data_IF_447897751910
#
_entry.id   IF_447897751910
#
_cell.length_a   1.000
_cell.length_b   1.000
_cell.length_c   1.000
_cell.angle_alpha   90.00
_cell.angle_beta   90.00
_cell.angle_gamma   90.00
#
_symmetry.space_group_name_H-M   'P 1'
#
loop_
_entity.id
_entity.type
_entity.pdbx_description
1 polymer ?
#
# COMPACT_ATOMS: atom_id res chain seq x y z
N UNK A 1 -10.41 -45.65 -0.73
CA UNK A 1 -11.17 -44.61 -1.47
C UNK A 1 -11.90 -43.74 -0.18
N UNK A 2 -11.75 -42.40 0.00
CA UNK A 2 -12.56 -41.84 1.31
C UNK A 2 -14.12 -41.26 0.75
N UNK A 3 -15.09 -41.39 1.51
CA UNK A 3 -16.46 -40.94 0.84
C UNK A 3 -16.07 -39.22 0.77
N UNK A 4 -16.61 -38.64 -0.33
CA UNK A 4 -16.93 -36.98 -0.34
C UNK A 4 -17.43 -36.79 0.81
N UNK A 5 -17.49 -35.87 0.89
CA UNK A 5 -17.23 -34.83 2.73
C UNK A 5 -19.11 -34.50 2.27
N UNK A 6 -19.60 -34.52 3.41
CA UNK A 6 -20.93 -33.83 3.38
C UNK A 6 -21.38 -32.49 3.12
N UNK A 7 -21.82 -32.32 1.88
CA UNK A 7 -22.14 -30.78 1.77
C UNK A 7 -22.76 -29.76 3.69
N UNK A 8 -21.64 -29.34 3.81
CA UNK A 8 -21.55 -28.54 5.41
C UNK A 8 -22.31 -27.32 4.59
N UNK A 9 -23.69 -26.95 5.16
CA UNK A 9 -23.93 -25.30 4.99
C UNK A 9 -23.85 -25.10 6.27
N UNK A 10 -23.09 -24.46 7.01
CA UNK A 10 -22.95 -23.65 8.59
C UNK A 10 -24.54 -22.56 8.39
N UNK A 11 -24.76 -21.99 6.67
CA UNK A 11 -25.80 -20.70 7.02
C UNK A 11 -27.00 -21.22 6.70
N UNK A 12 -28.00 -21.22 7.67
CA UNK A 12 -29.71 -21.29 7.75
C UNK A 12 -30.47 -20.36 7.11
N UNK A 13 -29.76 -19.00 6.34
CA UNK A 13 -30.28 -18.21 5.42
C UNK A 13 -28.98 -17.54 4.21
N UNK A 14 -29.60 -16.82 3.24
CA UNK A 14 -28.84 -16.38 2.34
C UNK A 14 -28.16 -15.39 3.11
N UNK A 15 -26.86 -14.64 2.95
CA UNK A 15 -26.12 -13.42 3.73
C UNK A 15 -26.72 -12.18 3.34
N UNK A 16 -26.92 -11.75 3.82
CA UNK A 16 -27.68 -9.98 3.61
C UNK A 16 -26.93 -9.37 3.38
N UNK A 17 -26.85 -8.17 2.93
CA UNK A 17 -26.10 -6.97 2.75
C UNK A 17 -26.02 -6.35 3.80
N UNK A 18 -26.40 -6.64 5.05
CA UNK A 18 -26.65 -5.70 6.63
C UNK A 18 -25.90 -7.04 7.02
N UNK A 19 -25.51 -8.12 7.30
CA UNK A 19 -24.90 -9.24 7.79
C UNK A 19 -23.47 -9.18 7.23
N UNK A 20 -23.44 -8.49 5.95
CA UNK A 20 -21.83 -7.87 5.71
C UNK A 20 -21.27 -6.55 6.27
N UNK A 21 -22.07 -5.86 6.33
CA UNK A 21 -22.52 -4.46 6.74
C UNK A 21 -21.23 -4.53 8.21
N UNK A 22 -22.57 -5.22 9.37
CA UNK A 22 -22.66 -5.71 10.50
C UNK A 22 -20.97 -6.50 10.74
N UNK A 23 -20.67 -7.53 10.33
CA UNK A 23 -19.34 -8.14 10.23
C UNK A 23 -18.40 -7.34 10.05
N UNK A 24 -18.47 -6.50 8.82
CA UNK A 24 -17.16 -5.34 8.26
C UNK A 24 -17.03 -4.65 9.69
N UNK A 25 -18.16 -3.99 10.49
CA UNK A 25 -18.41 -3.37 11.74
C UNK A 25 -17.63 -3.97 12.89
N UNK A 26 -17.95 -4.81 13.07
CA UNK A 26 -17.38 -6.11 13.97
C UNK A 26 -16.15 -5.55 13.92
N UNK A 27 -15.45 -6.16 12.87
CA UNK A 27 -14.04 -6.37 12.21
C UNK A 27 -13.09 -5.78 12.22
N UNK A 28 -13.80 -4.27 12.31
CA UNK A 28 -13.18 -3.02 12.39
C UNK A 28 -12.93 -2.52 14.06
N UNK A 29 -13.60 -2.81 14.78
CA UNK A 29 -13.67 -2.97 16.47
C UNK A 29 -12.48 -3.87 16.82
N UNK A 30 -12.38 -4.78 16.47
CA UNK A 30 -11.31 -6.05 16.80
C UNK A 30 -9.60 -5.80 16.31
N UNK A 31 -9.48 -3.97 15.79
CA UNK A 31 -7.95 -3.78 15.42
C UNK A 31 -7.35 -4.27 14.05
N UNK A 32 -6.35 -3.53 13.37
CA UNK A 32 -5.89 -4.04 12.03
C UNK A 32 -5.71 -5.38 11.94
N UNK A 33 -6.85 -6.05 11.33
CA UNK A 33 -6.84 -7.21 10.77
C UNK A 33 -5.65 -7.56 9.62
N UNK A 34 -4.89 -8.55 10.34
CA UNK A 34 -3.73 -8.70 9.07
C UNK A 34 -4.04 -9.78 7.95
N UNK A 35 -2.94 -8.81 6.96
CA UNK A 35 -3.39 -10.00 5.86
C UNK A 35 -4.18 -10.10 4.97
N UNK A 36 -5.85 -10.31 5.10
CA UNK A 36 -6.73 -10.70 4.36
C UNK A 36 -8.13 -9.78 4.60
N UNK A 37 -8.55 -9.22 5.33
CA UNK A 37 -9.39 -7.89 5.70
C UNK A 37 -9.81 -7.71 4.28
N UNK A 38 -8.56 -7.01 3.76
CA UNK A 38 -9.61 -6.39 1.90
C UNK A 38 -10.24 -7.19 1.37
N UNK A 39 -10.26 -8.68 1.48
CA UNK A 39 -11.23 -9.37 0.74
C UNK A 39 -12.10 -9.51 1.45
N UNK A 40 -12.91 -9.10 1.79
CA UNK A 40 -14.66 -8.71 2.67
C UNK A 40 -14.74 -7.29 2.42
N UNK A 41 -13.72 -6.51 2.26
CA UNK A 41 -13.91 -5.01 1.62
C UNK A 41 -14.79 -4.92 0.16
N UNK A 42 -15.67 -3.71 -0.47
CA UNK A 42 -16.07 -3.60 -1.39
C UNK A 42 -14.88 -3.74 -2.06
N UNK A 43 -15.04 -4.29 -3.03
CA UNK A 43 -13.86 -4.35 -4.50
C UNK A 43 -13.92 -3.10 -5.02
N UNK A 44 -13.34 -2.53 -4.59
CA UNK A 44 -13.01 -0.72 -4.64
C UNK A 44 -13.51 -0.84 -6.30
N UNK A 45 -13.97 0.15 -6.39
CA UNK A 45 -14.75 0.56 -7.61
C UNK A 45 -13.84 1.38 -8.24
N UNK A 46 -13.08 0.56 -9.06
CA UNK A 46 -11.75 0.54 -9.95
C UNK A 46 -12.50 1.24 -10.74
N UNK A 47 -12.07 2.90 -10.61
CA UNK A 47 -11.76 3.80 -11.66
C UNK A 47 -10.78 3.05 -12.45
N UNK A 48 -11.26 2.82 -14.08
CA UNK A 48 -9.98 2.26 -15.19
C UNK A 48 -9.00 3.40 -15.38
N UNK A 49 -8.16 3.18 -13.96
CA UNK A 49 -6.61 3.93 -13.81
C UNK A 49 -6.36 3.49 -14.84
N UNK A 50 -5.29 3.89 -15.54
CA UNK A 50 -4.55 3.92 -16.90
C UNK A 50 -3.40 3.46 -16.35
N UNK A 51 -3.24 2.70 -15.78
CA UNK A 51 -2.19 1.66 -15.13
C UNK A 51 -2.95 0.09 -15.92
N UNK A 52 -1.84 -0.18 -17.20
CA UNK A 52 -1.93 -1.30 -18.11
C UNK A 52 -1.05 -2.13 -17.01
N UNK A 53 -1.42 -3.34 -16.69
CA UNK A 53 -0.94 -4.44 -15.87
C UNK A 53 -0.20 -5.13 -16.64
N UNK A 54 1.64 -4.37 -17.04
CA UNK A 54 2.10 -5.12 -18.09
C UNK A 54 2.54 -6.50 -17.95
N UNK A 55 2.30 -7.23 -16.53
CA UNK A 55 2.24 -8.67 -16.88
C UNK A 55 1.65 -9.30 -17.81
N UNK A 56 0.29 -8.66 -17.86
CA UNK A 56 -1.15 -9.58 -19.06
C UNK A 56 -0.69 -8.88 -20.50
N UNK A 57 0.23 -8.30 -20.98
CA UNK A 57 0.19 -7.61 -22.15
C UNK A 57 0.97 -8.81 -23.37
N UNK A 58 -0.01 -8.83 -24.58
CA UNK A 58 0.61 -9.58 -25.42
C UNK A 58 1.58 -9.98 -25.70
N UNK A 59 2.35 -8.49 -25.66
CA UNK A 59 4.16 -8.52 -26.03
C UNK A 59 4.99 -9.10 -25.02
N UNK A 60 4.43 -9.14 -23.58
CA UNK A 60 5.54 -9.94 -23.31
C UNK A 60 4.97 -11.06 -22.84
N UNK A 61 4.21 -11.62 -23.04
CA UNK A 61 3.71 -12.88 -23.37
C UNK A 61 4.27 -13.96 -24.52
N UNK A 62 4.42 -12.65 -25.53
CA UNK A 62 4.98 -12.91 -27.05
C UNK A 62 6.42 -13.14 -27.23
N UNK A 63 7.14 -12.70 -26.49
CA UNK A 63 8.60 -12.98 -25.60
C UNK A 63 8.98 -11.74 -26.96
N UNK A 64 8.71 -10.80 -27.60
CA UNK A 64 9.01 -9.96 -28.63
C UNK A 64 9.07 -8.48 -27.51
N UNK A 65 9.59 -8.62 -26.47
CA UNK A 65 9.33 -7.65 -25.63
C UNK A 65 10.90 -6.11 -25.62
N UNK A 66 10.60 -5.15 -26.11
CA UNK A 66 11.45 -3.89 -26.06
C UNK A 66 10.85 -3.32 -25.05
N UNK A 67 12.18 -2.84 -24.35
CA UNK A 67 11.76 -2.17 -23.23
C UNK A 67 11.67 -0.62 -22.97
N UNK A 68 11.48 -0.31 -24.35
CA UNK A 68 11.46 1.20 -24.56
C UNK A 68 9.69 1.47 -25.07
N UNK A 69 9.63 0.45 -25.21
CA UNK A 69 7.81 0.52 -25.79
C UNK A 69 7.15 0.30 -24.60
N UNK A 70 7.54 -0.86 -23.36
CA UNK A 70 7.10 -0.81 -22.21
C UNK A 70 6.95 0.89 -21.55
N UNK A 71 8.28 1.26 -21.12
CA UNK A 71 8.27 2.56 -20.99
C UNK A 71 7.67 3.56 -21.05
N UNK A 72 6.95 3.74 -23.03
CA UNK A 72 6.13 4.15 -23.62
C UNK A 72 4.59 4.64 -22.76
N UNK A 73 4.76 2.59 -22.67
CA UNK A 73 3.28 2.70 -22.59
C UNK A 73 2.66 2.74 -20.84
N UNK A 74 3.61 3.05 -19.99
CA UNK A 74 3.76 3.34 -18.87
C UNK A 74 3.95 4.71 -18.06
N UNK A 75 3.98 5.84 -19.13
CA UNK A 75 3.51 6.91 -18.88
C UNK A 75 2.56 7.18 -18.29
N UNK A 76 2.93 8.30 -17.41
CA UNK A 76 0.99 8.72 -16.52
C UNK A 76 1.04 10.52 -17.27
N UNK A 77 0.17 10.77 -16.89
CA UNK A 77 -0.10 12.68 -17.36
C UNK A 77 -0.29 12.74 -16.26
N UNK A 78 -0.13 14.41 -15.59
CA UNK A 78 -0.30 14.85 -14.39
C UNK A 78 -1.61 14.31 -13.87
N UNK A 79 -2.91 15.13 -14.81
CA UNK A 79 -4.24 14.00 -14.24
C UNK A 79 -4.25 12.89 -13.65
N UNK A 80 -3.62 12.05 -14.63
CA UNK A 80 -3.17 10.76 -13.97
C UNK A 80 -2.47 10.61 -12.76
N UNK A 81 -1.30 11.30 -12.47
CA UNK A 81 -0.76 11.16 -11.38
C UNK A 81 -1.48 11.65 -10.23
N UNK A 82 -2.43 12.93 -10.27
CA UNK A 82 -3.48 13.82 -9.64
C UNK A 82 -4.18 12.84 -9.07
N UNK A 83 -4.85 11.63 -9.78
CA UNK A 83 -6.05 10.87 -9.66
C UNK A 83 -5.56 9.53 -8.86
N UNK A 84 -4.46 9.32 -9.03
CA UNK A 84 -4.16 7.93 -8.06
C UNK A 84 -3.87 8.44 -7.00
N UNK A 85 -3.30 9.84 -6.76
CA UNK A 85 -2.80 10.24 -5.14
C UNK A 85 -4.25 10.43 -4.69
N UNK A 86 -5.47 11.20 -5.32
CA UNK A 86 -6.19 11.05 -4.70
C UNK A 86 -6.98 9.78 -3.70
N UNK A 87 -7.11 9.15 -5.21
CA UNK A 87 -7.88 7.94 -5.08
C UNK A 87 -7.02 6.88 -3.67
N UNK A 88 -6.00 7.09 -3.60
CA UNK A 88 -4.96 6.30 -2.65
C UNK A 88 -5.13 6.87 -1.54
N UNK A 89 -5.59 7.78 -1.12
CA UNK A 89 -5.66 8.99 0.33
C UNK A 89 -6.09 7.53 1.40
N UNK A 90 -5.67 7.52 2.10
CA UNK A 90 -5.33 6.73 3.37
C UNK A 90 -4.75 5.58 3.80
N UNK A 91 -3.94 5.83 2.62
CA UNK A 91 -2.66 4.29 2.48
C UNK A 91 -2.95 3.25 2.45
N UNK A 92 -2.33 2.70 3.91
CA UNK A 92 -2.99 1.16 4.22
C UNK A 92 -4.01 0.89 4.88
N UNK A 93 -4.76 1.61 4.92
CA UNK A 93 -6.94 0.97 5.26
C UNK A 93 -7.10 1.32 3.58
N UNK A 94 -6.48 2.34 3.00
CA UNK A 94 -7.25 2.19 1.51
C UNK A 94 -6.66 1.39 0.78
N UNK A 95 -7.34 -0.25 0.46
CA UNK A 95 -7.25 -1.30 -0.96
C UNK A 95 -6.57 -0.82 -1.50
N UNK A 96 -7.18 0.24 -2.55
CA UNK A 96 -6.55 1.15 -4.35
C UNK A 96 -5.15 1.42 -4.50
N UNK A 97 -4.48 1.73 -2.78
CA UNK A 97 -3.42 1.97 -2.54
C UNK A 97 -2.21 1.35 -2.54
N UNK A 98 -2.31 -0.66 -2.11
CA UNK A 98 -1.96 -1.86 -2.19
C UNK A 98 -1.46 -2.16 -3.35
N UNK A 99 -3.06 -1.88 -4.24
CA UNK A 99 -3.29 -2.63 -5.78
C UNK A 99 -2.04 -1.53 -6.48
N UNK A 100 -2.24 -0.74 -6.24
CA UNK A 100 -1.11 0.52 -7.61
C UNK A 100 0.28 0.76 -6.84
N UNK A 101 0.31 0.37 -5.76
CA UNK A 101 1.91 0.22 -5.52
C UNK A 101 2.50 -1.11 -5.50
N UNK A 102 1.61 -2.49 -6.30
CA UNK A 102 2.47 -3.33 -6.43
C UNK A 102 3.01 -3.31 -8.18
N UNK A 103 4.18 -4.40 -7.79
CA UNK A 103 4.81 -4.32 -9.32
C UNK A 103 5.72 -2.74 -9.05
N UNK A 104 5.30 -1.84 -8.85
CA UNK A 104 5.98 -0.86 -8.79
C UNK A 104 7.28 -0.52 -7.56
N UNK A 105 8.31 0.30 -8.00
CA UNK A 105 9.57 0.66 -7.39
C UNK A 105 9.26 1.77 -6.49
N UNK A 106 9.02 1.25 -5.45
CA UNK A 106 8.72 1.99 -3.94
C UNK A 106 9.72 2.96 -3.30
N UNK A 107 10.00 4.28 -2.94
CA UNK A 107 11.14 5.08 -2.01
C UNK A 107 11.41 4.21 -0.94
N UNK A 108 10.70 2.96 -0.15
CA UNK A 108 11.18 2.85 0.70
C UNK A 108 12.25 1.52 0.50
N UNK A 109 11.81 0.90 -0.95
CA UNK A 109 12.89 -0.34 -1.12
C UNK A 109 13.89 0.28 -2.34
N UNK A 110 14.20 1.45 -2.53
CA UNK A 110 14.76 1.98 -3.54
C UNK A 110 15.99 1.78 -2.84
N UNK A 111 16.07 2.02 -2.10
CA UNK A 111 18.22 2.12 -1.35
C UNK A 111 18.25 0.79 -1.47
N UNK A 112 17.77 -0.36 -1.34
CA UNK A 112 18.14 -2.20 -1.41
C UNK A 112 18.75 -1.97 -3.03
N UNK A 113 17.60 -1.23 -3.99
CA UNK A 113 17.67 -1.80 -5.37
C UNK A 113 18.68 -0.75 -6.02
N UNK A 114 19.17 0.22 -5.29
CA UNK A 114 20.65 0.94 -5.64
C UNK A 114 21.53 0.16 -5.50
N UNK A 115 21.39 -0.51 -4.06
CA UNK A 115 23.00 -1.51 -3.83
C UNK A 115 22.77 -3.23 -4.43
N UNK A 116 21.55 -3.14 -5.41
CA UNK A 116 21.78 -4.95 -5.54
C UNK A 116 22.40 -4.91 -6.86
N UNK A 117 23.44 -5.85 -6.76
CA UNK A 117 24.03 -6.14 -8.03
C UNK A 117 23.01 -7.05 -9.14
N UNK A 118 22.24 -7.74 -8.68
CA UNK A 118 21.43 -8.53 -9.43
C UNK A 118 20.49 -8.91 -9.25
N UNK A 119 19.04 -9.19 -9.73
CA UNK A 119 17.57 -9.73 -9.52
C UNK A 119 17.88 -10.54 -8.75
N UNK A 120 17.93 -10.66 -7.53
CA UNK A 120 17.45 -12.09 -7.07
C UNK A 120 16.18 -12.65 -6.68
N UNK A 121 15.53 -13.57 -6.62
CA UNK A 121 14.18 -13.85 -6.11
C UNK A 121 13.54 -13.10 -4.56
N UNK A 122 14.62 -13.00 -3.62
CA UNK A 122 14.56 -12.27 -2.76
C UNK A 122 14.34 -10.89 -2.24
N UNK A 123 15.16 -9.76 -3.78
CA UNK A 123 14.84 -8.52 -4.19
C UNK A 123 13.13 -8.50 -4.65
N UNK A 124 12.98 -9.70 -5.82
CA UNK A 124 11.93 -9.34 -6.09
C UNK A 124 10.90 -9.50 -5.41
N UNK A 125 10.59 -10.66 -4.56
CA UNK A 125 9.62 -10.60 -3.79
C UNK A 125 9.66 -9.56 -2.71
N UNK A 126 10.87 -8.97 -2.21
CA UNK A 126 10.47 -7.78 -1.98
C UNK A 126 9.83 -6.55 -2.20
N UNK A 127 10.30 -6.34 -3.49
CA UNK A 127 9.43 -5.45 -4.39
C UNK A 127 8.38 -5.88 -4.94
N UNK A 128 7.58 -7.39 -4.82
CA UNK A 128 6.10 -7.94 -5.12
C UNK A 128 5.20 -6.96 -3.78
N UNK A 129 5.76 -6.81 -2.76
CA UNK A 129 4.93 -6.37 -1.54
C UNK A 129 4.14 -7.77 -0.83
N UNK A 130 5.05 -9.18 -1.35
CA UNK A 130 4.48 -10.09 -0.48
C UNK A 130 4.79 -10.46 0.50
N UNK A 131 5.44 -10.27 1.22
CA UNK A 131 5.83 -10.38 2.65
C UNK A 131 4.68 -9.86 3.41
N UNK A 132 4.26 -10.21 4.29
CA UNK A 132 3.44 -10.62 5.37
C UNK A 132 4.08 -9.49 6.61
N UNK A 133 4.12 -8.10 6.13
CA UNK A 133 5.31 -7.30 7.82
C UNK A 133 4.72 -7.13 8.43
N UNK A 134 3.27 -7.71 9.43
CA UNK A 134 1.69 -7.44 10.02
C UNK A 134 2.81 -7.86 11.67
N UNK A 135 3.60 -9.03 11.57
CA UNK A 135 4.10 -9.53 12.97
C UNK A 135 5.24 -8.72 13.14
N UNK A 136 6.29 -7.67 12.22
CA UNK A 136 7.31 -7.07 12.52
C UNK A 136 6.58 -5.90 13.66
N UNK A 137 7.35 -6.49 15.09
CA UNK A 137 7.20 -5.04 16.02
C UNK A 137 7.87 -3.69 15.81
N UNK A 138 8.83 -3.63 14.95
CA UNK A 138 9.24 -2.51 14.78
C UNK A 138 8.29 -1.83 13.56
N UNK A 139 7.56 -2.56 12.79
CA UNK A 139 6.67 -1.65 11.47
C UNK A 139 5.70 -1.56 12.67
N UNK A 140 5.29 -2.52 13.75
CA UNK A 140 3.48 -2.18 13.82
C UNK A 140 4.16 -0.86 15.04
N UNK A 141 5.03 -0.55 15.71
CA UNK A 141 5.77 0.05 16.23
C UNK A 141 5.66 1.55 15.34
N UNK A 142 6.50 2.16 14.65
CA UNK A 142 6.07 2.84 13.57
C UNK A 142 4.29 3.55 13.16
N UNK A 143 3.67 2.21 13.04
CA UNK A 143 2.81 2.59 12.34
C UNK A 143 1.67 3.73 13.87
N UNK A 144 1.92 2.95 14.76
CA UNK A 144 1.39 3.07 16.08
C UNK A 144 1.36 4.95 16.09
N UNK A 145 3.02 5.10 15.96
CA UNK A 145 3.25 6.11 16.63
C UNK A 145 3.08 7.39 15.51
N UNK A 146 3.14 7.21 14.43
CA UNK A 146 3.34 7.99 13.38
C UNK A 146 2.55 9.41 13.74
N UNK A 147 1.12 8.94 14.02
CA UNK A 147 0.09 9.64 14.04
C UNK A 147 0.71 10.93 15.43
N UNK A 148 1.48 10.58 16.57
CA UNK A 148 1.74 11.04 16.90
C UNK A 148 3.11 12.22 16.98
N UNK A 149 3.95 11.65 15.98
CA UNK A 149 5.23 12.34 15.07
C UNK A 149 4.44 13.23 14.18
N UNK A 150 3.35 13.27 14.01
CA UNK A 150 2.25 14.77 13.24
C UNK A 150 2.16 14.95 13.86
N UNK A 151 1.33 15.11 15.32
CA UNK A 151 1.15 15.82 15.99
C UNK A 151 2.01 16.90 16.81
N UNK A 152 3.28 16.37 17.33
CA UNK A 152 4.46 16.51 17.34
C UNK A 152 4.77 18.05 16.64
N UNK A 153 5.31 17.26 15.36
CA UNK A 153 5.62 18.03 14.45
C UNK A 153 4.69 19.46 14.40
N UNK A 154 3.27 19.57 14.08
CA UNK A 154 2.34 20.27 14.34
C UNK A 154 2.39 21.30 15.48
N UNK A 155 2.16 21.02 16.40
CA UNK A 155 2.34 21.45 18.06
C UNK A 155 3.49 22.41 18.03
N UNK A 156 4.84 21.73 17.66
CA UNK A 156 6.07 22.63 17.79
C UNK A 156 6.28 23.66 16.11
N UNK A 157 5.67 23.00 14.96
CA UNK A 157 5.76 24.47 13.72
C UNK A 157 4.95 25.62 13.81
N UNK A 158 3.32 24.78 14.46
CA UNK A 158 2.01 25.45 14.00
C UNK A 158 1.96 25.04 12.31
N UNK A 159 2.72 24.09 11.80
CA UNK A 159 2.21 24.19 10.32
C UNK A 159 1.35 22.27 10.63
N UNK A 160 0.11 22.80 9.57
CA UNK A 160 -0.87 22.32 9.16
C UNK A 160 -0.25 20.53 8.23
N UNK A 161 -0.25 19.26 8.95
CA UNK A 161 -0.14 17.93 7.89
C UNK A 161 -1.29 17.97 7.58
N UNK A 162 -1.41 17.68 5.88
CA UNK A 162 -2.60 16.75 5.20
C UNK A 162 -2.56 15.55 5.30
N UNK A 163 -3.26 14.70 5.05
CA UNK A 163 -3.23 13.48 4.65
C UNK A 163 -2.72 13.18 2.85
N UNK A 164 -1.37 12.34 2.62
CA UNK A 164 -1.13 11.71 1.30
C UNK A 164 -1.71 10.76 0.76
N UNK A 165 -1.61 10.42 -0.77
CA UNK A 165 -2.14 9.22 -1.18
C UNK A 165 -0.47 8.59 -1.80
N UNK A 166 -0.59 7.77 -2.43
CA UNK A 166 0.57 7.30 -3.48
C UNK A 166 0.57 8.42 -4.31
N UNK A 167 2.10 9.02 -4.50
CA UNK A 167 2.82 9.54 -5.64
C UNK A 167 3.13 8.70 -6.72
N UNK A 168 3.15 9.11 -7.92
CA UNK A 168 4.05 8.52 -9.03
C UNK A 168 4.52 9.39 -10.04
N UNK A 169 5.91 8.88 -10.50
CA UNK A 169 6.35 9.38 -11.42
C UNK A 169 5.54 9.91 -12.86
N UNK A 170 6.18 10.77 -13.36
CA UNK A 170 5.39 10.21 -14.90
C UNK A 170 6.02 9.39 -15.86
N UNK A 171 7.09 8.45 -15.19
CA UNK A 171 7.36 7.24 -15.94
C UNK A 171 6.29 6.40 -15.68
N UNK A 172 5.46 6.47 -14.19
CA UNK A 172 4.30 5.28 -13.73
C UNK A 172 5.35 4.08 -13.23
N UNK A 173 7.20 4.24 -13.08
CA UNK A 173 7.70 3.32 -12.00
C UNK A 173 7.57 3.28 -11.15
N UNK A 174 8.30 4.56 -10.78
CA UNK A 174 8.45 4.89 -9.41
C UNK A 174 7.31 5.60 -8.32
N UNK A 175 7.12 5.23 -7.27
CA UNK A 175 6.53 6.20 -6.44
C UNK A 175 6.87 6.06 -5.13
N UNK A 176 5.97 6.75 -3.98
CA UNK A 176 6.35 7.05 -3.25
C UNK A 176 4.84 7.23 -2.55
N UNK A 177 5.21 6.84 -0.76
CA UNK A 177 3.75 7.48 0.08
C UNK A 177 4.30 8.41 0.84
N UNK A 178 4.51 9.81 0.72
CA UNK A 178 4.82 10.00 1.90
C UNK A 178 3.71 10.17 3.32
N UNK A 179 4.27 10.75 4.18
CA UNK A 179 3.51 10.22 5.70
C UNK A 179 2.78 11.25 5.55
N UNK A 180 3.12 12.44 5.67
CA UNK A 180 1.86 13.28 5.10
C UNK A 180 2.68 14.67 4.10
N UNK A 181 2.02 15.81 4.19
CA UNK A 181 1.74 17.12 2.91
C UNK A 181 1.67 18.32 4.14
N UNK A 182 3.04 18.99 3.99
CA UNK A 182 3.22 20.34 4.57
C UNK A 182 3.00 21.34 3.24
N UNK A 183 1.83 22.37 3.70
CA UNK A 183 1.45 23.51 2.64
C UNK A 183 1.83 22.65 1.38
N UNK A 184 1.81 23.85 0.23
CA UNK A 184 1.82 23.12 -1.22
C UNK A 184 3.27 22.08 -1.44
N UNK A 185 4.02 22.84 -1.01
CA UNK A 185 5.47 22.39 -1.93
C UNK A 185 6.56 21.50 -0.31
N UNK A 186 5.99 21.22 0.49
CA UNK A 186 6.65 20.14 1.76
C UNK A 186 5.71 18.70 1.64
N UNK A 187 6.50 17.61 2.28
CA UNK A 187 6.53 16.65 2.51
C UNK A 187 6.93 16.38 4.24
N UNK A 188 6.27 15.53 4.97
CA UNK A 188 6.98 15.15 6.34
C UNK A 188 7.26 13.29 5.94
N UNK A 189 8.15 12.84 6.61
CA UNK A 189 8.62 11.52 7.00
C UNK A 189 9.08 11.50 8.47
N UNK A 190 8.18 10.19 8.88
CA UNK A 190 8.20 10.50 10.44
C UNK A 190 8.42 8.95 10.87
N UNK A 191 9.58 8.84 11.74
CA UNK A 191 10.59 7.57 11.84
C UNK A 191 10.72 7.73 13.27
N UNK A 192 10.10 6.37 13.71
CA UNK A 192 9.82 5.86 15.40
C UNK A 192 10.96 4.60 15.54
N UNK A 193 12.14 5.08 15.15
CA UNK A 193 13.06 3.94 15.30
C UNK A 193 12.40 3.10 16.74
N UNK A 194 12.12 1.35 16.53
CA UNK A 194 12.02 0.43 17.63
C UNK A 194 13.02 0.15 18.48
N UNK A 195 14.33 0.36 18.46
CA UNK A 195 15.47 0.20 19.14
C UNK A 195 15.54 1.56 20.20
N UNK A 196 14.95 2.50 19.80
CA UNK A 196 15.20 3.76 20.85
C UNK A 196 13.73 4.09 21.36
N UNK A 197 13.12 3.24 21.37
CA UNK A 197 11.59 2.89 22.33
C UNK A 197 11.96 3.18 23.86
N UNK A 198 12.84 2.28 24.44
CA UNK A 198 12.85 3.12 25.96
C UNK A 198 14.32 3.80 26.45
N UNK A 199 14.92 4.68 25.54
CA UNK A 199 15.73 5.62 25.63
C UNK A 199 14.68 6.76 25.79
N UNK A 200 14.46 6.81 27.58
CA UNK A 200 14.39 8.18 28.03
C UNK A 200 15.17 9.73 27.53
N UNK A 201 14.34 10.15 27.04
CA UNK A 201 14.43 11.96 26.61
C UNK A 201 14.76 12.25 28.24
N UNK A 202 16.12 12.28 28.45
CA UNK A 202 16.50 13.41 29.72
C UNK A 202 16.22 14.74 29.29
N UNK A 203 14.77 15.56 29.59
CA UNK A 203 14.56 16.53 29.23
C UNK A 203 13.23 17.30 30.38
#
# INVERSE_FOLDING_TARGET
>A
MYPPPKHYKPLTRKVSQEDQKWLKNELQQYGQLTGLGWILSKEPEVTKLPIKLIILSKEFVNGNFQVENLLEQMKLTEEQQCAVQKATIGQRENPSWQLLRKGRLTASNFGVILKSKRATPSLMKRLSAEYDLSGVQSINWGVVNEAEGIKAFTKATGLTVTDSGFWLTSSGILGASPDGRVGENAIIEVKFPYTQRNTQRNN
#
